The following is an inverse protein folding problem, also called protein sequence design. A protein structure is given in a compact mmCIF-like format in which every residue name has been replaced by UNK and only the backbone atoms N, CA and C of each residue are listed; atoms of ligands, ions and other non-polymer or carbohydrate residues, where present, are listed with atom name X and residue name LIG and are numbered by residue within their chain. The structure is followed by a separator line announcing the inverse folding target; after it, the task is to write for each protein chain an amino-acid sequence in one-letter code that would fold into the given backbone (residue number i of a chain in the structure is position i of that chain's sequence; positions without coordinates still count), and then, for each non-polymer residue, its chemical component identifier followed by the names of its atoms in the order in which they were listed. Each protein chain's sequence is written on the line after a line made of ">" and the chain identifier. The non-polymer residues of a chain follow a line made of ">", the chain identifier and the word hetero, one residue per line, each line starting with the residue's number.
data_IF_112591688997
#
_entry.id   IF_112591688997
#
_cell.length_a   1.000
_cell.length_b   1.000
_cell.length_c   1.000
_cell.angle_alpha   90.00
_cell.angle_beta   90.00
_cell.angle_gamma   90.00
#
_symmetry.space_group_name_H-M   'P 1'
#
loop_
_entity.id
_entity.type
_entity.pdbx_description
1 polymer ?
#
# COMPACT_ATOMS: atom_id res chain seq x y z
N UNK A 1 7.38 -62.37 -0.41
CA UNK A 1 9.08 -62.69 -0.15
C UNK A 1 9.97 -61.80 -0.75
N UNK A 2 11.08 -61.48 0.16
CA UNK A 2 12.59 -61.12 0.26
C UNK A 2 12.53 -59.57 -0.38
N UNK A 3 13.32 -58.91 -0.04
CA UNK A 3 14.31 -58.89 1.46
C UNK A 3 15.06 -57.84 1.80
N UNK A 4 14.98 -57.38 3.03
CA UNK A 4 15.60 -56.39 4.11
C UNK A 4 17.38 -56.17 3.24
N UNK A 5 17.64 -55.11 3.31
CA UNK A 5 18.99 -54.71 3.86
C UNK A 5 18.79 -53.52 4.37
N UNK A 6 19.14 -53.42 5.75
CA UNK A 6 19.93 -52.34 6.55
C UNK A 6 21.14 -52.23 6.49
N UNK A 7 22.03 -51.28 6.75
CA UNK A 7 23.27 -51.03 6.92
C UNK A 7 23.42 -49.89 7.71
N UNK A 8 24.02 -50.39 9.28
CA UNK A 8 24.19 -49.54 10.29
C UNK A 8 25.83 -49.35 10.11
N UNK A 9 26.55 -48.32 9.87
CA UNK A 9 28.08 -48.27 10.53
C UNK A 9 27.96 -47.25 11.68
N UNK A 10 28.73 -47.44 12.69
CA UNK A 10 28.96 -47.10 14.12
C UNK A 10 30.83 -46.45 13.65
N UNK A 11 30.83 -45.34 14.40
CA UNK A 11 32.14 -45.15 15.62
C UNK A 11 33.18 -44.53 14.84
N UNK A 12 34.04 -43.59 14.98
CA UNK A 12 35.06 -43.41 16.07
C UNK A 12 35.46 -41.90 16.65
N UNK A 13 35.48 -41.84 18.31
CA UNK A 13 35.88 -40.55 18.58
C UNK A 13 37.24 -40.86 18.26
N UNK A 14 38.29 -40.05 18.62
CA UNK A 14 39.36 -39.46 18.81
C UNK A 14 39.88 -37.87 19.81
N UNK A 15 39.71 -38.08 21.04
CA UNK A 15 40.39 -36.39 21.54
C UNK A 15 41.77 -36.98 21.35
N UNK A 16 42.26 -35.29 21.80
CA UNK A 16 43.67 -35.33 22.18
C UNK A 16 43.57 -33.71 22.86
N UNK A 17 43.86 -33.84 24.39
CA UNK A 17 44.18 -33.27 25.10
C UNK A 17 45.48 -32.30 25.00
N UNK A 18 46.07 -31.17 25.78
CA UNK A 18 47.41 -31.18 26.22
C UNK A 18 47.56 -29.26 25.41
N UNK A 19 48.07 -28.38 26.26
CA UNK A 19 48.25 -28.03 27.42
C UNK A 19 48.58 -26.80 28.01
N UNK A 20 48.63 -26.17 29.16
CA UNK A 20 48.89 -25.02 29.87
C UNK A 20 50.30 -24.72 29.80
N UNK A 21 50.47 -23.54 29.66
CA UNK A 21 51.70 -22.67 30.16
C UNK A 21 51.44 -21.77 30.66
N UNK A 22 51.48 -21.00 31.80
CA UNK A 22 51.80 -19.89 32.87
C UNK A 22 52.88 -19.12 32.60
N UNK A 23 52.62 -17.44 32.67
CA UNK A 23 54.10 -16.96 33.02
C UNK A 23 53.35 -15.90 33.83
N UNK A 24 53.64 -15.49 34.69
CA UNK A 24 53.21 -14.49 35.73
C UNK A 24 54.43 -13.13 35.55
N UNK A 25 53.67 -11.78 35.71
CA UNK A 25 53.92 -10.68 36.51
C UNK A 25 54.92 -10.11 36.20
N UNK A 26 54.94 -8.69 36.01
CA UNK A 26 55.05 -7.50 36.73
C UNK A 26 55.05 -6.18 36.54
N UNK A 27 54.53 -4.73 36.77
CA UNK A 27 54.63 -3.77 36.59
C UNK A 27 54.10 -2.17 36.57
N UNK A 28 53.47 -2.14 38.07
CA UNK A 28 52.65 -0.83 38.15
C UNK A 28 53.82 0.46 37.99
N UNK A 29 52.52 1.18 37.03
CA UNK A 29 53.50 2.47 36.95
C UNK A 29 51.47 3.49 37.26
N UNK A 30 51.50 4.34 38.08
CA UNK A 30 50.22 4.98 38.09
C UNK A 30 50.13 6.20 37.59
N UNK A 31 49.40 6.37 36.45
CA UNK A 31 49.41 8.16 35.83
C UNK A 31 47.58 8.50 36.17
N UNK A 32 47.66 9.73 36.27
CA UNK A 32 46.32 10.51 36.69
C UNK A 32 45.33 10.57 35.71
N UNK A 33 43.97 10.85 35.63
CA UNK A 33 43.48 10.84 34.60
C UNK A 33 43.30 12.47 33.94
N UNK A 34 43.45 12.13 32.19
CA UNK A 34 43.21 13.48 31.59
C UNK A 34 41.78 13.45 31.05
N UNK A 35 41.63 14.49 30.93
CA UNK A 35 39.98 15.30 30.79
C UNK A 35 39.16 14.25 29.91
N UNK A 36 37.78 14.61 30.17
CA UNK A 36 36.45 13.86 29.17
C UNK A 36 36.40 15.09 27.81
N UNK A 37 36.75 14.51 26.88
CA UNK A 37 36.78 15.03 25.29
C UNK A 37 35.05 15.16 25.20
N UNK A 38 34.15 16.15 25.00
CA UNK A 38 32.44 15.91 24.71
C UNK A 38 33.18 15.41 23.49
N UNK A 39 32.01 14.53 23.28
CA UNK A 39 31.90 13.98 22.27
C UNK A 39 30.61 15.03 21.53
N UNK A 40 30.76 14.56 20.03
CA UNK A 40 29.90 16.04 18.75
C UNK A 40 28.94 15.90 18.92
N UNK A 41 27.81 16.78 19.80
CA UNK A 41 26.66 16.81 19.35
C UNK A 41 26.39 16.30 17.88
N UNK A 42 25.17 15.47 17.74
CA UNK A 42 24.90 14.85 16.56
C UNK A 42 23.78 15.60 16.24
N UNK A 43 23.54 16.47 15.94
CA UNK A 43 22.98 17.62 14.89
C UNK A 43 21.81 16.29 14.43
N UNK A 44 20.15 16.84 14.83
CA UNK A 44 19.38 16.13 14.20
C UNK A 44 18.84 17.38 13.16
N UNK A 45 19.51 17.24 12.18
CA UNK A 45 18.99 16.85 11.09
C UNK A 45 17.82 16.35 10.86
N UNK A 46 16.46 17.21 11.08
CA UNK A 46 15.21 16.63 10.78
C UNK A 46 15.37 16.80 9.11
N UNK A 47 15.03 15.59 8.49
CA UNK A 47 14.45 15.33 7.25
C UNK A 47 13.41 15.86 7.14
N UNK A 48 13.49 16.91 6.55
CA UNK A 48 12.33 18.05 5.38
C UNK A 48 11.83 16.73 4.88
N UNK A 49 10.93 16.21 5.01
CA UNK A 49 10.11 15.27 4.00
C UNK A 49 9.45 16.61 3.07
N UNK A 50 9.55 16.11 1.96
CA UNK A 50 8.87 17.12 1.03
C UNK A 50 7.23 16.65 0.77
N UNK A 51 6.66 16.86 1.77
CA UNK A 51 5.31 17.14 1.75
C UNK A 51 5.01 18.31 1.06
N UNK A 52 4.78 18.65 -0.35
CA UNK A 52 4.32 19.20 -1.65
C UNK A 52 2.93 19.48 -0.49
N UNK A 53 2.49 20.36 -0.08
CA UNK A 53 0.99 20.45 0.66
C UNK A 53 0.20 20.70 -0.52
N UNK A 54 -0.69 19.85 -0.65
CA UNK A 54 -1.83 20.46 -2.30
C UNK A 54 -2.48 21.63 -1.39
N UNK A 55 -2.08 22.62 -2.72
CA UNK A 55 -2.93 23.68 -2.79
C UNK A 55 -4.32 23.41 -2.80
N UNK A 56 -5.32 24.25 -1.62
CA UNK A 56 -6.58 23.78 -1.70
C UNK A 56 -7.34 25.04 -1.79
N UNK A 57 -6.90 26.29 -1.87
CA UNK A 57 -7.28 27.62 -2.02
C UNK A 57 -8.21 27.55 -2.68
N UNK A 58 -8.53 27.26 -3.86
CA UNK A 58 -9.83 27.21 -4.76
C UNK A 58 -10.49 26.07 -4.97
N UNK A 59 -10.78 25.03 -4.09
CA UNK A 59 -11.52 24.44 -3.57
C UNK A 59 -12.54 24.17 -3.50
N UNK A 60 -13.56 23.50 -3.70
CA UNK A 60 -14.83 24.08 -3.85
C UNK A 60 -15.69 23.65 -2.12
N UNK A 61 -16.33 24.05 -1.40
CA UNK A 61 -16.79 23.74 -0.16
C UNK A 61 -18.36 23.21 -0.94
N UNK A 62 -18.43 21.54 -0.05
CA UNK A 62 -19.47 21.63 -0.43
C UNK A 62 -20.34 21.11 0.95
N UNK A 63 -22.14 21.28 0.31
CA UNK A 63 -22.49 21.37 2.28
C UNK A 63 -22.90 19.92 2.13
N UNK A 64 -22.66 19.56 3.22
CA UNK A 64 -22.64 18.25 4.00
C UNK A 64 -21.23 17.59 4.03
N UNK A 65 -21.59 16.24 4.15
CA UNK A 65 -20.53 15.44 4.52
C UNK A 65 -19.63 14.98 2.63
N UNK A 66 -18.51 15.28 2.65
CA UNK A 66 -18.29 15.18 1.17
C UNK A 66 -18.32 13.48 1.32
N UNK A 67 -18.66 12.84 -0.19
CA UNK A 67 -18.91 11.54 -0.36
C UNK A 67 -18.21 11.14 -2.12
N UNK A 68 -17.10 10.24 -2.20
CA UNK A 68 -16.33 9.97 -3.07
C UNK A 68 -16.57 8.72 -3.96
N UNK A 69 -16.94 8.50 -5.08
CA UNK A 69 -17.01 7.04 -5.35
C UNK A 69 -15.00 6.69 -5.46
N UNK A 70 -14.76 5.65 -4.93
CA UNK A 70 -13.78 4.95 -4.78
C UNK A 70 -13.69 3.53 -5.97
N UNK A 71 -13.25 4.00 -7.54
CA UNK A 71 -13.59 2.43 -7.73
C UNK A 71 -12.44 1.37 -7.34
N UNK A 72 -13.02 0.59 -7.19
CA UNK A 72 -12.38 -1.20 -7.30
C UNK A 72 -11.86 -2.12 -8.38
N UNK A 73 -11.45 -1.90 -9.15
CA UNK A 73 -10.84 -2.85 -10.76
C UNK A 73 -9.47 -3.49 -9.24
N UNK A 74 -9.31 -4.43 -10.46
CA UNK A 74 -7.97 -5.17 -10.53
C UNK A 74 -7.54 -5.47 -11.47
N UNK A 75 -7.23 -6.41 -12.20
CA UNK A 75 -6.60 -6.72 -13.32
C UNK A 75 -7.50 -6.12 -14.59
N UNK A 76 -6.52 -5.49 -15.53
CA UNK A 76 -7.04 -5.14 -17.00
C UNK A 76 -6.75 -6.52 -17.71
N UNK A 77 -7.80 -7.39 -17.51
CA UNK A 77 -7.62 -8.43 -18.97
C UNK A 77 -9.24 -8.99 -18.93
N UNK A 78 -9.03 -10.28 -19.59
CA UNK A 78 -10.28 -10.99 -19.81
C UNK A 78 -10.44 -12.30 -18.57
N UNK A 79 -11.50 -12.90 -18.26
CA UNK A 79 -11.38 -14.05 -16.97
C UNK A 79 -12.49 -14.08 -16.58
N UNK A 80 -12.41 -13.70 -15.20
CA UNK A 80 -13.18 -14.06 -14.01
C UNK A 80 -13.88 -12.42 -13.83
N UNK A 81 -14.36 -12.40 -12.58
CA UNK A 81 -15.11 -10.93 -11.63
C UNK A 81 -14.50 -10.15 -11.83
N UNK A 82 -13.09 -10.62 -11.31
CA UNK A 82 -11.90 -9.50 -11.11
C UNK A 82 -10.85 -9.19 -12.22
N UNK A 83 -11.60 -9.22 -13.57
CA UNK A 83 -10.59 -8.82 -14.54
C UNK A 83 -11.88 -7.97 -15.46
N UNK A 84 -11.37 -6.50 -15.38
CA UNK A 84 -12.06 -5.67 -16.84
C UNK A 84 -11.33 -5.84 -17.98
N UNK A 85 -12.16 -6.21 -19.26
CA UNK A 85 -11.47 -6.29 -20.27
C UNK A 85 -10.83 -4.77 -20.67
N UNK A 86 -9.70 -4.73 -21.55
CA UNK A 86 -9.06 -3.52 -21.66
C UNK A 86 -9.93 -2.30 -22.36
N UNK A 87 -10.82 -2.47 -23.35
CA UNK A 87 -11.71 -1.72 -24.10
C UNK A 87 -13.12 -1.44 -23.27
N UNK A 88 -13.27 -2.44 -22.40
CA UNK A 88 -13.96 -1.71 -21.25
C UNK A 88 -13.59 -0.66 -20.30
N UNK A 89 -12.53 -1.36 -19.84
CA UNK A 89 -11.52 0.13 -18.71
C UNK A 89 -11.37 1.13 -19.68
N UNK A 90 -11.14 1.10 -21.05
CA UNK A 90 -10.99 2.02 -21.44
C UNK A 90 -12.15 3.29 -21.88
N UNK A 91 -13.09 2.40 -22.09
CA UNK A 91 -14.48 2.95 -22.73
C UNK A 91 -15.29 4.04 -20.67
N UNK A 92 -14.53 2.94 -19.61
CA UNK A 92 -15.04 3.35 -18.70
C UNK A 92 -14.08 4.96 -18.11
N UNK A 93 -13.14 5.35 -18.53
CA UNK A 93 -12.00 6.01 -18.51
C UNK A 93 -12.65 7.48 -19.51
N UNK A 94 -12.66 7.09 -20.99
CA UNK A 94 -13.73 7.75 -21.85
C UNK A 94 -14.69 8.31 -21.14
N UNK A 95 -15.67 7.66 -20.32
CA UNK A 95 -16.76 8.26 -19.84
C UNK A 95 -16.57 9.15 -18.89
N UNK A 96 -15.69 8.77 -17.73
CA UNK A 96 -14.95 9.94 -16.77
C UNK A 96 -14.64 10.90 -17.37
N UNK A 97 -13.93 11.51 -17.96
CA UNK A 97 -13.37 12.28 -18.97
C UNK A 97 -14.33 13.16 -19.99
N UNK A 98 -15.16 12.71 -20.49
CA UNK A 98 -16.38 13.01 -20.91
C UNK A 98 -17.29 13.66 -20.50
N UNK A 99 -17.48 13.44 -19.28
CA UNK A 99 -18.67 13.85 -17.33
C UNK A 99 -17.75 14.71 -17.23
N UNK A 100 -16.34 15.54 -17.24
CA UNK A 100 -15.62 16.32 -16.09
C UNK A 100 -15.42 15.46 -15.02
N UNK A 101 -15.42 14.14 -14.94
CA UNK A 101 -14.57 13.82 -13.56
C UNK A 101 -13.51 14.18 -13.33
N UNK A 102 -12.76 14.55 -12.33
CA UNK A 102 -11.69 15.14 -11.44
C UNK A 102 -11.18 13.59 -10.59
N UNK A 103 -10.05 12.94 -11.37
CA UNK A 103 -9.16 12.43 -10.65
C UNK A 103 -8.30 12.24 -9.35
N UNK A 104 -8.84 11.73 -8.30
CA UNK A 104 -7.90 12.07 -6.77
C UNK A 104 -6.99 11.27 -6.43
N UNK A 105 -5.76 12.02 -5.87
CA UNK A 105 -4.76 11.06 -5.80
C UNK A 105 -5.26 10.74 -3.93
N UNK A 106 -4.30 9.79 -3.12
CA UNK A 106 -4.51 9.04 -2.01
C UNK A 106 -4.50 10.78 -1.07
N UNK A 107 -3.81 11.74 -0.53
CA UNK A 107 -3.89 12.72 -0.29
C UNK A 107 -5.12 13.96 -0.45
N UNK A 108 -5.11 14.06 -1.85
CA UNK A 108 -6.55 14.66 -2.35
C UNK A 108 -7.74 14.50 -1.65
N UNK A 109 -8.01 13.38 -1.58
CA UNK A 109 -8.98 12.35 -1.34
C UNK A 109 -9.21 12.29 0.10
N UNK A 110 -8.01 11.99 0.57
CA UNK A 110 -8.10 12.56 2.15
C UNK A 110 -8.68 13.89 3.20
N UNK A 111 -8.10 14.92 1.87
CA UNK A 111 -8.88 16.29 1.91
C UNK A 111 -10.25 16.60 1.98
N UNK A 112 -10.17 15.89 0.94
CA UNK A 112 -11.91 15.81 0.33
C UNK A 112 -12.97 15.52 1.72
N UNK A 113 -12.49 14.55 1.99
CA UNK A 113 -13.14 13.38 3.48
C UNK A 113 -13.12 13.75 4.64
N UNK A 114 -11.90 15.07 4.92
CA UNK A 114 -11.49 15.02 6.28
C UNK A 114 -12.07 16.97 6.49
N UNK A 115 -12.08 17.15 5.34
CA UNK A 115 -12.45 18.95 4.95
C UNK A 115 -13.66 19.58 4.48
N UNK A 116 -14.25 18.40 3.62
CA UNK A 116 -15.87 18.72 3.05
C UNK A 116 -15.28 19.78 1.95
N UNK A 117 -13.79 19.59 1.19
CA UNK A 117 -13.58 20.38 0.16
C UNK A 117 -13.32 19.83 -1.24
N UNK A 118 -13.28 19.79 -2.16
CA UNK A 118 -13.49 19.27 -3.32
C UNK A 118 -12.63 20.19 -4.59
N UNK A 119 -11.36 19.25 -5.19
CA UNK A 119 -11.19 20.18 -6.65
C UNK A 119 -12.25 20.29 -7.14
N UNK A 120 -13.24 19.66 -7.83
CA UNK A 120 -14.36 19.61 -8.95
C UNK A 120 -15.63 19.07 -8.47
N UNK A 121 -17.06 19.25 -8.68
CA UNK A 121 -17.87 19.05 -8.25
C UNK A 121 -18.05 17.36 -8.73
N UNK A 122 -17.70 16.92 -9.45
CA UNK A 122 -17.50 15.52 -9.81
C UNK A 122 -16.06 14.73 -9.54
N UNK A 123 -16.11 13.99 -8.63
CA UNK A 123 -14.13 13.84 -8.11
C UNK A 123 -14.48 12.32 -8.00
N UNK A 124 -13.65 11.49 -8.52
CA UNK A 124 -13.45 9.94 -8.21
C UNK A 124 -12.05 9.82 -8.02
N UNK A 125 -11.89 8.43 -7.16
CA UNK A 125 -10.63 7.91 -6.91
C UNK A 125 -10.73 6.73 -7.42
N UNK A 126 -9.85 6.49 -8.39
CA UNK A 126 -9.78 5.22 -9.22
C UNK A 126 -8.69 4.29 -8.41
N UNK A 127 -9.05 2.61 -8.28
CA UNK A 127 -7.98 2.07 -7.68
C UNK A 127 -7.75 0.95 -8.28
N UNK A 128 -6.80 0.16 -8.05
CA UNK A 128 -6.53 -1.27 -8.39
C UNK A 128 -5.83 -1.74 -7.23
N UNK A 129 -6.13 -3.51 -6.91
CA UNK A 129 -5.96 -4.36 -5.55
C UNK A 129 -4.82 -5.10 -6.70
N UNK A 130 -4.34 -5.71 -5.17
CA UNK A 130 -3.00 -7.12 -5.70
C UNK A 130 -2.11 -6.10 -6.67
N UNK A 131 -1.94 -5.53 -7.71
CA UNK A 131 -1.30 -4.71 -8.61
C UNK A 131 -0.26 -5.82 -9.27
N UNK A 132 -1.41 -6.06 -10.18
CA UNK A 132 -0.89 -6.98 -11.64
C UNK A 132 -0.50 -6.37 -12.52
N UNK A 133 0.70 -7.01 -13.17
CA UNK A 133 1.54 -6.63 -14.20
C UNK A 133 0.41 -5.76 -15.33
N UNK A 134 -0.60 -6.15 -15.43
CA UNK A 134 -1.77 -5.64 -16.54
C UNK A 134 -1.86 -4.09 -15.80
N UNK A 135 -1.61 -3.52 -15.21
CA UNK A 135 -2.25 -2.73 -14.50
C UNK A 135 -0.98 -1.33 -14.44
N UNK A 136 0.39 -1.38 -15.02
CA UNK A 136 1.38 -1.33 -16.18
C UNK A 136 1.19 -1.62 -17.27
N UNK A 137 0.90 -2.51 -18.21
CA UNK A 137 1.31 -2.76 -19.51
C UNK A 137 -0.23 -2.00 -20.41
N UNK A 138 -1.39 -2.31 -19.43
CA UNK A 138 -2.80 -1.85 -20.17
C UNK A 138 -3.55 -0.60 -19.72
N UNK A 139 -3.32 -0.77 -18.20
CA UNK A 139 -4.13 0.10 -17.53
C UNK A 139 -3.77 1.87 -17.79
N UNK A 140 -2.27 1.71 -16.78
CA UNK A 140 -1.06 3.02 -17.32
C UNK A 140 -1.14 3.69 -18.59
N UNK A 141 -1.10 2.88 -19.60
CA UNK A 141 -1.59 4.17 -21.03
C UNK A 141 -2.08 4.50 -21.31
N UNK A 142 -3.50 3.93 -21.16
CA UNK A 142 -4.92 4.73 -21.17
C UNK A 142 -5.06 5.39 -20.22
N UNK A 143 -4.88 5.28 -18.85
CA UNK A 143 -4.59 6.73 -17.93
C UNK A 143 -4.04 7.83 -17.91
N UNK A 144 -2.80 7.61 -19.16
CA UNK A 144 -2.30 8.85 -19.62
C UNK A 144 -2.97 9.31 -20.65
N UNK A 145 -3.53 8.65 -21.49
CA UNK A 145 -3.92 8.98 -22.79
C UNK A 145 -5.10 10.35 -22.13
N UNK A 146 -5.85 9.90 -20.98
CA UNK A 146 -7.06 10.53 -20.43
C UNK A 146 -5.95 11.51 -19.40
N UNK A 147 -5.22 11.50 -18.75
CA UNK A 147 -4.55 12.46 -17.68
C UNK A 147 -5.14 12.37 -16.67
N UNK A 148 -5.41 10.94 -16.57
CA UNK A 148 -6.05 10.62 -14.95
C UNK A 148 -4.78 9.91 -14.07
N UNK A 149 -5.07 10.51 -12.49
CA UNK A 149 -4.36 9.91 -11.66
C UNK A 149 -5.19 8.32 -11.01
N UNK A 150 -4.53 7.87 -10.48
CA UNK A 150 -5.14 6.50 -10.15
C UNK A 150 -3.92 6.04 -8.87
N UNK A 151 -4.99 4.62 -8.06
CA UNK A 151 -4.31 4.36 -6.73
C UNK A 151 -4.05 3.08 -6.96
N UNK A 152 -2.47 2.17 -7.00
CA UNK A 152 -2.60 0.72 -6.99
C UNK A 152 -2.55 0.17 -5.55
N UNK A 153 -2.94 -0.78 -4.83
CA UNK A 153 -2.77 -0.93 -3.69
C UNK A 153 -2.01 -2.47 -4.20
N UNK A 154 -1.04 -2.08 -3.66
CA UNK A 154 0.27 -3.30 -3.86
C UNK A 154 0.62 -4.38 -2.87
N UNK A 155 0.58 -5.27 -2.75
CA UNK A 155 1.32 -6.72 -2.17
C UNK A 155 2.42 -6.67 -2.07
N UNK A 156 3.33 -6.39 -0.87
CA UNK A 156 4.60 -6.13 -0.84
C UNK A 156 5.11 -7.51 -1.14
N UNK A 157 4.70 -8.56 -0.85
CA UNK A 157 6.12 -9.65 -0.96
C UNK A 157 5.53 -9.94 -2.81
N UNK A 158 5.04 -9.62 -3.25
CA UNK A 158 4.72 -10.18 -4.92
C UNK A 158 5.19 -8.80 -5.98
N UNK A 159 6.23 -8.04 -5.32
CA UNK A 159 6.75 -7.32 -5.61
C UNK A 159 7.70 -7.88 -6.98
N UNK A 160 7.94 -7.43 -7.99
CA UNK A 160 8.64 -8.27 -8.99
C UNK A 160 8.38 -10.00 -9.43
N UNK A 161 7.20 -10.59 -8.78
CA UNK A 161 6.88 -11.45 -9.03
C UNK A 161 6.26 -11.78 -10.23
N UNK A 162 5.79 -13.03 -11.06
CA UNK A 162 5.55 -13.02 -12.25
C UNK A 162 4.45 -12.60 -12.17
N UNK A 163 3.98 -12.00 -13.47
CA UNK A 163 2.18 -11.57 -13.10
C UNK A 163 1.99 -10.23 -12.27
N UNK A 164 2.79 -9.34 -11.45
CA UNK A 164 3.20 -8.21 -10.72
C UNK A 164 4.04 -7.67 -10.99
N UNK A 165 3.60 -6.24 -10.34
CA UNK A 165 4.70 -4.88 -10.62
C UNK A 165 6.12 -5.35 -10.38
N UNK A 166 7.13 -4.21 -11.17
CA UNK A 166 8.22 -4.45 -10.41
C UNK A 166 8.43 -3.33 -10.03
N UNK A 167 9.72 -2.83 -9.30
CA UNK A 167 9.71 -1.73 -8.57
C UNK A 167 9.94 -0.77 -9.52
N UNK A 168 10.68 -1.03 -10.63
CA UNK A 168 10.93 -0.05 -11.70
C UNK A 168 9.75 0.64 -12.25
N UNK A 169 8.48 -0.09 -12.68
CA UNK A 169 7.22 0.03 -13.29
C UNK A 169 6.51 0.88 -12.27
N UNK A 170 6.63 0.74 -11.12
CA UNK A 170 6.04 1.43 -9.56
C UNK A 170 6.58 2.69 -10.00
N UNK A 171 7.87 3.10 -9.79
CA UNK A 171 8.50 4.28 -9.58
C UNK A 171 7.85 4.94 -11.15
N UNK A 172 8.27 4.53 -12.20
CA UNK A 172 8.18 5.17 -13.62
C UNK A 172 6.57 5.57 -13.43
N UNK A 173 5.33 4.98 -12.67
CA UNK A 173 3.73 5.07 -12.85
C UNK A 173 3.94 6.11 -11.93
N UNK A 174 5.06 6.06 -10.47
CA UNK A 174 4.23 7.45 -9.42
C UNK A 174 4.81 8.59 -10.21
N UNK A 175 6.16 8.63 -10.76
CA UNK A 175 6.25 9.62 -11.51
C UNK A 175 5.27 10.35 -12.62
N UNK A 176 4.15 9.61 -12.67
CA UNK A 176 2.70 9.98 -13.63
C UNK A 176 1.72 10.02 -13.00
N UNK A 177 1.66 10.47 -11.84
CA UNK A 177 0.36 9.90 -10.97
C UNK A 177 -0.62 9.16 -10.66
N UNK A 178 -0.06 7.85 -10.34
CA UNK A 178 -0.32 6.77 -10.22
C UNK A 178 0.36 6.36 -9.29
N UNK A 179 -0.13 6.37 -7.65
CA UNK A 179 -0.31 6.45 -6.16
C UNK A 179 0.36 4.48 -6.54
N UNK A 180 1.34 4.65 -5.51
CA UNK A 180 1.46 3.36 -5.09
C UNK A 180 1.15 3.32 -3.38
N UNK A 181 0.35 2.36 -3.13
CA UNK A 181 -0.70 2.41 -1.77
C UNK A 181 -0.46 0.68 -1.36
N UNK A 182 -0.86 0.52 -0.12
CA UNK A 182 -0.42 -0.95 0.75
C UNK A 182 -1.83 -1.84 0.31
N UNK A 183 -1.36 -2.85 0.02
CA UNK A 183 -2.33 -4.11 0.25
C UNK A 183 -1.73 -5.22 1.10
N UNK A 184 -0.99 -4.81 2.02
CA UNK A 184 -0.26 -5.69 3.57
C UNK A 184 0.70 -6.19 2.73
N UNK A 185 1.78 -6.74 3.09
CA UNK A 185 2.59 -7.07 3.21
C UNK A 185 2.61 -9.04 2.43
N UNK A 186 1.49 -10.07 2.96
CA UNK A 186 1.40 -11.28 2.66
C UNK A 186 0.22 -11.54 1.95
N UNK A 187 -1.36 -10.51 2.26
CA UNK A 187 -2.44 -10.48 1.21
C UNK A 187 -3.22 -11.94 2.63
N UNK A 188 -3.22 -11.79 3.56
CA UNK A 188 -3.85 -12.44 4.36
C UNK A 188 -4.81 -11.93 4.80
N UNK A 189 -6.32 -12.73 5.62
CA UNK A 189 -7.21 -12.13 5.60
C UNK A 189 -7.22 -11.33 7.23
N UNK A 190 -7.03 -10.43 7.54
CA UNK A 190 -6.56 -9.59 8.84
C UNK A 190 -7.31 -10.18 10.14
N UNK A 191 -8.57 -10.24 9.75
CA UNK A 191 -9.91 -10.44 10.64
C UNK A 191 -9.59 -12.08 11.55
N UNK A 192 -8.66 -12.53 11.23
CA UNK A 192 -8.32 -14.03 11.17
C UNK A 192 -7.10 -14.18 12.34
N UNK A 193 -6.34 -12.64 12.17
CA UNK A 193 -5.15 -12.68 12.91
C UNK A 193 -5.37 -12.31 14.38
N UNK A 194 -3.98 -13.18 14.89
CA UNK A 194 -3.98 -11.73 16.65
C UNK A 194 -2.97 -10.50 16.07
N UNK A 195 -3.49 -9.53 16.89
CA UNK A 195 -3.08 -7.70 16.93
C UNK A 195 -1.65 -7.76 16.28
N UNK A 196 -0.96 -8.48 17.19
CA UNK A 196 0.67 -7.45 16.34
C UNK A 196 1.18 -8.32 15.18
N UNK A 197 0.50 -9.33 14.46
CA UNK A 197 0.59 -9.83 13.19
C UNK A 197 -0.57 -9.29 12.20
N UNK A 198 -1.54 -8.45 12.48
CA UNK A 198 -2.18 -7.83 11.91
C UNK A 198 -1.68 -6.19 11.22
N UNK A 199 -0.81 -5.97 13.00
CA UNK A 199 0.33 -4.43 12.94
C UNK A 199 1.67 -4.82 11.80
N UNK A 200 1.85 -5.97 12.24
CA UNK A 200 2.94 -6.56 11.44
C UNK A 200 2.72 -6.43 9.95
N UNK A 201 1.52 -6.98 9.56
CA UNK A 201 1.44 -7.24 8.42
C UNK A 201 1.32 -5.61 7.49
N UNK A 202 0.76 -5.27 8.04
CA UNK A 202 0.48 -3.47 7.69
C UNK A 202 1.51 -2.63 7.99
N UNK A 203 2.21 -2.66 8.74
CA UNK A 203 3.97 -1.93 9.52
C UNK A 203 4.88 -2.44 8.35
N UNK A 204 5.02 -3.68 7.79
CA UNK A 204 5.82 -4.38 6.95
C UNK A 204 5.92 -3.73 5.64
N UNK A 205 4.65 -3.87 5.18
CA UNK A 205 4.17 -3.27 3.97
C UNK A 205 4.41 -2.01 3.84
N UNK A 206 3.86 -0.63 4.63
CA UNK A 206 4.27 0.11 4.82
C UNK A 206 5.32 0.69 4.63
N UNK A 207 6.07 0.29 5.50
CA UNK A 207 8.08 0.51 5.52
C UNK A 207 8.43 0.01 4.02
N UNK A 208 8.03 -1.03 3.59
CA UNK A 208 8.24 -1.66 2.29
C UNK A 208 8.36 -0.48 1.21
N UNK A 209 7.48 0.28 1.00
CA UNK A 209 6.75 1.12 0.10
C UNK A 209 7.24 2.44 0.86
N UNK A 210 7.77 2.54 1.83
CA UNK A 210 7.92 4.08 2.09
C UNK A 210 9.44 4.26 1.47
N UNK A 211 9.76 2.82 1.75
CA UNK A 211 11.55 2.98 1.78
C UNK A 211 11.79 3.10 0.23
N UNK A 212 11.15 2.14 -0.73
CA UNK A 212 11.36 2.06 -2.08
C UNK A 212 11.02 3.29 -2.89
N UNK A 213 10.12 3.88 -2.69
CA UNK A 213 9.22 4.96 -3.56
C UNK A 213 9.83 6.26 -2.84
N UNK A 214 10.63 6.29 -1.71
CA UNK A 214 10.74 7.20 -0.96
C UNK A 214 9.55 8.44 -0.91
N UNK A 215 8.36 7.45 -0.13
CA UNK A 215 7.29 8.23 -0.25
C UNK A 215 6.59 8.60 1.33
N UNK A 216 5.42 8.81 1.45
CA UNK A 216 4.72 8.24 2.65
C UNK A 216 3.15 7.82 2.43
N UNK A 217 3.47 5.71 2.37
CA UNK A 217 2.08 5.50 2.25
C UNK A 217 0.72 5.90 2.95
N UNK A 218 -0.08 6.26 2.71
CA UNK A 218 -1.31 6.84 3.57
C UNK A 218 -2.18 5.81 3.55
N UNK A 219 -2.69 5.12 2.49
CA UNK A 219 -3.77 4.33 2.42
C UNK A 219 -3.74 3.43 2.71
N UNK A 220 -4.57 2.16 2.66
CA UNK A 220 -4.75 1.03 3.13
C UNK A 220 -6.08 0.34 2.49
N UNK A 221 -5.71 -0.92 1.76
CA UNK A 221 -6.82 -1.74 1.30
C UNK A 221 -6.58 -2.97 2.00
N UNK A 222 -7.49 -3.55 2.38
CA UNK A 222 -8.23 -4.71 3.66
C UNK A 222 -8.03 -6.05 2.36
N UNK A 223 -7.27 -7.15 2.34
CA UNK A 223 -7.24 -7.96 1.58
C UNK A 223 -8.94 -8.42 1.93
N UNK A 224 -9.34 -9.14 0.71
CA UNK A 224 -10.27 -9.67 0.37
C UNK A 224 -11.44 -8.94 1.32
N UNK A 225 -11.52 -7.83 1.44
CA UNK A 225 -12.39 -6.58 2.51
C UNK A 225 -12.75 -7.49 3.94
N UNK A 226 -11.80 -8.33 4.63
CA UNK A 226 -12.06 -8.48 5.44
C UNK A 226 -10.96 -8.06 7.11
N UNK A 227 -11.66 -7.65 7.74
CA UNK A 227 -11.40 -6.62 8.84
C UNK A 227 -12.46 -6.92 10.02
N UNK A 228 -11.50 -6.47 11.07
CA UNK A 228 -12.60 -6.11 12.38
C UNK A 228 -12.40 -5.39 13.29
N UNK A 229 -12.83 -4.86 14.32
CA UNK A 229 -12.81 -3.70 15.17
C UNK A 229 -11.20 -3.58 15.55
N UNK A 230 -10.45 -4.12 15.79
CA UNK A 230 -9.00 -4.47 16.21
C UNK A 230 -7.83 -4.08 15.05
N UNK A 231 -8.98 -4.63 13.58
CA UNK A 231 -8.13 -4.13 12.11
C UNK A 231 -8.04 -2.74 12.56
N UNK A 232 -9.04 -2.44 12.87
CA UNK A 232 -9.33 -0.65 11.90
C UNK A 232 -8.36 0.14 13.12
N UNK A 233 -8.08 -0.66 14.34
CA UNK A 233 -7.09 0.03 15.61
C UNK A 233 -5.74 -0.33 15.24
N UNK A 234 -5.06 -1.37 14.42
CA UNK A 234 -3.83 -1.53 14.10
C UNK A 234 -3.78 -0.59 12.88
N UNK A 235 -4.75 -0.50 11.75
CA UNK A 235 -4.73 0.53 10.77
C UNK A 235 -3.72 1.76 10.95
N UNK A 236 -4.47 2.56 11.86
CA UNK A 236 -4.31 3.52 12.36
C UNK A 236 -2.58 3.71 13.25
N UNK A 237 -2.92 2.85 14.02
CA UNK A 237 -1.88 2.43 14.80
C UNK A 237 -0.45 2.59 13.87
N UNK A 238 -0.33 1.81 12.68
CA UNK A 238 0.68 1.15 11.77
C UNK A 238 1.01 2.44 11.18
N UNK A 239 0.24 4.15 11.19
CA UNK A 239 0.28 5.39 10.56
C UNK A 239 -0.24 5.22 9.43
N UNK A 240 -1.26 4.60 8.65
CA UNK A 240 -2.14 4.97 8.09
C UNK A 240 -3.59 5.73 8.48
N UNK A 241 -3.38 6.80 7.38
CA UNK A 241 -4.57 7.67 7.30
C UNK A 241 -5.96 7.49 6.67
N UNK A 242 -6.03 6.38 6.02
CA UNK A 242 -7.37 5.75 5.34
C UNK A 242 -6.96 4.30 4.95
N UNK A 243 -8.27 3.26 5.42
CA UNK A 243 -8.27 2.50 5.17
C UNK A 243 -9.43 2.40 4.06
N UNK A 244 -9.72 1.40 3.02
CA UNK A 244 -10.48 1.17 2.43
C UNK A 244 -11.42 -0.80 2.32
N UNK A 245 -12.35 -0.94 2.02
CA UNK A 245 -12.78 -2.11 2.30
C UNK A 245 -13.15 -2.82 0.64
N UNK A 246 -14.15 -3.75 1.02
CA UNK A 246 -15.07 -4.25 -0.27
C UNK A 246 -16.55 -3.73 0.15
N UNK A 247 -17.15 -3.22 1.10
CA UNK A 247 -18.48 -2.58 1.78
C UNK A 247 -18.81 -1.99 0.13
N UNK A 248 -19.86 -1.70 -0.43
CA UNK A 248 -20.77 -0.94 -1.17
C UNK A 248 -20.84 0.23 -0.58
N UNK A 249 -20.39 1.31 -1.85
CA UNK A 249 -21.41 2.64 -1.55
C UNK A 249 -20.03 3.71 -2.35
N UNK A 250 -20.15 4.71 -2.17
CA UNK A 250 -19.33 5.60 -1.77
C UNK A 250 -18.61 5.96 -0.80
N UNK A 251 -17.22 5.89 -0.35
CA UNK A 251 -16.88 6.53 0.77
C UNK A 251 -16.90 7.77 0.83
N UNK A 252 -17.41 8.05 2.46
CA UNK A 252 -17.59 9.01 3.24
C UNK A 252 -16.93 8.72 4.71
N UNK A 253 -16.84 10.37 5.87
CA UNK A 253 -16.33 9.92 6.81
C UNK A 253 -17.41 9.32 7.71
N UNK A 254 -18.33 9.35 7.75
CA UNK A 254 -19.42 8.72 9.04
C UNK A 254 -19.33 7.48 8.85
N UNK A 255 -18.06 6.63 7.44
CA UNK A 255 -18.02 5.35 8.06
C UNK A 255 -16.88 4.99 9.01
N UNK A 256 -16.29 6.08 9.17
CA UNK A 256 -14.80 6.16 9.75
C UNK A 256 -13.94 5.92 8.68
N UNK A 257 -12.60 6.81 9.04
CA UNK A 257 -11.72 6.76 8.14
C UNK A 257 -10.54 5.35 7.67
N UNK A 258 -11.31 4.52 8.23
CA UNK A 258 -10.65 3.18 8.08
C UNK A 258 -11.46 2.36 7.77
N UNK A 259 -12.50 2.63 7.21
CA UNK A 259 -13.50 1.87 6.80
C UNK A 259 -14.41 2.14 5.78
N UNK A 260 -13.59 2.77 4.82
CA UNK A 260 -14.34 3.81 3.46
C UNK A 260 -14.40 2.87 2.68
N UNK A 261 -15.67 2.59 2.22
CA UNK A 261 -16.46 2.32 1.10
C UNK A 261 -16.15 2.21 -0.20
N UNK A 262 -15.58 1.16 -1.30
CA UNK A 262 -16.13 1.22 -2.32
C UNK A 262 -17.07 0.83 -3.68
N UNK A 263 -17.01 1.37 -4.79
CA UNK A 263 -17.98 0.81 -5.51
C UNK A 263 -16.89 -0.25 -6.58
N UNK A 264 -16.92 -1.37 -6.49
CA UNK A 264 -16.61 -2.43 -7.15
C UNK A 264 -16.99 -2.51 -8.71
N UNK A 265 -16.28 -2.46 -9.52
CA UNK A 265 -16.18 -2.75 -10.81
C UNK A 265 -16.08 -4.10 -11.29
N UNK A 266 -16.97 -4.61 -12.49
CA UNK A 266 -17.30 -6.26 -12.70
C UNK A 266 -17.00 -5.82 -14.67
N UNK A 267 -16.37 -7.18 -14.83
CA UNK A 267 -16.94 -7.59 -16.23
C UNK A 267 -18.08 -6.93 -16.64
N UNK A 268 -18.17 -6.71 -18.36
CA UNK A 268 -19.52 -6.96 -18.77
C UNK A 268 -20.31 -5.36 -18.61
N UNK A 269 -19.37 -4.74 -18.06
CA UNK A 269 -20.35 -3.21 -17.68
C UNK A 269 -20.19 -1.78 -18.90
N UNK A 270 -21.46 -1.88 -19.54
CA UNK A 270 -20.85 -0.44 -20.85
C UNK A 270 -20.69 0.58 -20.42
N UNK A 271 -20.12 1.99 -21.08
CA UNK A 271 -19.60 2.97 -20.40
C UNK A 271 -21.13 3.95 -19.58
N UNK A 272 -22.14 3.48 -20.25
CA UNK A 272 -23.09 4.04 -19.35
C UNK A 272 -23.88 3.42 -18.48
N UNK A 273 -23.40 1.70 -18.58
CA UNK A 273 -23.88 0.98 -17.26
C UNK A 273 -22.98 1.93 -16.07
N UNK A 274 -21.97 1.89 -16.42
CA UNK A 274 -20.62 2.17 -15.78
C UNK A 274 -21.02 3.58 -14.81
N UNK A 275 -21.31 4.79 -16.10
CA UNK A 275 -21.56 6.32 -15.57
C UNK A 275 -22.91 6.32 -14.69
N UNK A 276 -23.86 4.97 -14.99
CA UNK A 276 -24.99 5.53 -13.70
C UNK A 276 -24.45 4.97 -12.71
N UNK A 277 -24.08 4.16 -12.67
CA UNK A 277 -23.18 3.37 -11.68
C UNK A 277 -22.58 4.62 -10.14
N UNK A 278 -21.34 5.05 -11.34
CA UNK A 278 -20.67 6.09 -10.43
C UNK A 278 -21.51 7.35 -10.17
N UNK A 279 -22.67 7.94 -10.88
CA UNK A 279 -23.61 8.95 -10.75
C UNK A 279 -24.41 8.68 -9.38
N UNK A 280 -25.47 7.28 -9.40
CA UNK A 280 -26.00 7.05 -8.35
C UNK A 280 -25.20 6.71 -6.84
N UNK A 281 -23.86 6.39 -6.72
CA UNK A 281 -22.85 5.89 -5.75
C UNK A 281 -22.85 7.47 -4.63
N UNK A 282 -22.70 8.34 -5.73
CA UNK A 282 -22.56 9.93 -5.37
C UNK A 282 -23.77 10.13 -4.09
N UNK A 283 -25.01 10.20 -4.44
CA UNK A 283 -26.21 10.12 -3.96
C UNK A 283 -26.09 9.67 -2.48
#
# INVERSE_FOLDING_TARGET
>A
MKNTKLILILLMLTGAMYGCSSHEAKGEETAKPKAAQQAPERSKKESQQNTASTDTADWIKVNGPARIPILMYHSISSGNSLRVPEAEFRGHMKWLKDNGYYTLTPEEAYIVLTQDKMPSEKCVLITFDDGYTDNFEKAYPILKDYEMKATIFMIGKSVGRKNHLTERQMKEMAEHGIAIESHTINHVELNGLAPEQQLSEMTRSKTLFDGMLKQNTIMLSYPVGRYNAETLKQAEKAGYQMAVTTEPGAAARDQGMYALHRVRISPGMSPDAFGRMVEHSRQ
#
